data_IF_017455590315
#
_entry.id   IF_017455590315
#
_cell.length_a   1.000
_cell.length_b   1.000
_cell.length_c   1.000
_cell.angle_alpha   90.00
_cell.angle_beta   90.00
_cell.angle_gamma   90.00
#
_symmetry.space_group_name_H-M   'P 1'
#
loop_
_entity.id
_entity.type
_entity.pdbx_description
1 polymer ?
#
# COMPACT_ATOMS: atom_id res chain seq x y z
N UNK A 1 -9.81 -10.24 -4.46
CA UNK A 1 -9.49 -9.57 -3.72
C UNK A 1 -9.34 -8.09 -4.09
N UNK A 2 -10.36 -7.40 -3.07
CA UNK A 2 -10.05 -5.62 -2.76
C UNK A 2 -8.50 -5.54 -1.97
N UNK A 3 -7.92 -4.99 -2.86
CA UNK A 3 -6.09 -4.44 -2.07
C UNK A 3 -6.46 -2.57 -2.07
N UNK A 4 -6.20 -2.10 -1.04
CA UNK A 4 -6.21 -0.46 -0.26
C UNK A 4 -4.66 -0.65 -1.09
N UNK A 5 -3.87 0.17 -2.05
CA UNK A 5 -2.66 0.18 -1.82
C UNK A 5 -2.77 1.91 -1.98
N UNK A 6 -1.08 2.64 -1.25
CA UNK A 6 -0.61 3.84 -1.08
C UNK A 6 0.88 4.00 -2.09
N UNK A 7 0.73 4.97 -2.64
CA UNK A 7 2.38 4.65 -3.29
C UNK A 7 3.06 6.19 -3.17
N UNK A 8 4.39 6.00 -3.15
CA UNK A 8 4.96 6.69 -2.07
C UNK A 8 6.11 7.52 -2.79
N UNK A 9 6.62 8.25 -3.25
CA UNK A 9 8.21 9.02 -3.75
C UNK A 9 8.42 9.11 -2.57
N UNK A 10 10.20 8.67 -2.99
CA UNK A 10 11.00 8.76 -1.83
C UNK A 10 12.42 8.83 -2.32
N UNK A 11 13.42 8.43 -2.04
CA UNK A 11 14.70 8.29 -2.68
C UNK A 11 15.43 7.33 -1.67
N UNK A 12 16.81 6.18 -2.66
CA UNK A 12 17.08 5.17 -2.05
C UNK A 12 18.38 5.48 -1.71
N UNK A 13 18.82 5.73 -0.23
CA UNK A 13 20.00 6.25 0.16
C UNK A 13 20.70 4.90 1.19
N UNK A 14 21.89 4.96 0.94
CA UNK A 14 23.10 4.33 2.02
C UNK A 14 22.76 4.24 3.39
N UNK A 15 22.61 3.22 4.33
CA UNK A 15 22.38 3.09 5.56
C UNK A 15 23.69 3.90 6.20
N UNK A 16 23.81 4.86 6.92
CA UNK A 16 25.16 5.85 7.89
C UNK A 16 25.75 4.57 8.59
N UNK A 17 27.06 4.23 8.40
CA UNK A 17 27.75 3.17 9.58
C UNK A 17 26.81 3.38 10.95
N UNK A 18 26.31 2.34 11.35
CA UNK A 18 25.94 2.63 13.09
C UNK A 18 27.00 3.45 13.91
N UNK A 19 26.63 4.63 14.73
CA UNK A 19 27.36 4.86 15.40
C UNK A 19 27.28 4.39 16.51
N UNK A 20 28.59 3.52 17.21
CA UNK A 20 28.96 2.39 17.94
C UNK A 20 29.59 1.22 17.90
N UNK A 21 29.88 1.19 16.45
CA UNK A 21 30.50 0.32 15.92
C UNK A 21 32.10 0.61 16.12
N UNK A 22 32.76 0.11 16.67
CA UNK A 22 34.46 0.55 17.03
C UNK A 22 35.08 0.30 15.97
N UNK A 23 35.80 1.55 15.59
CA UNK A 23 37.13 1.34 15.31
C UNK A 23 38.03 1.57 15.54
N UNK A 24 39.57 0.87 15.10
CA UNK A 24 40.36 0.79 15.44
C UNK A 24 41.46 1.12 14.14
N UNK A 25 42.16 2.67 14.87
CA UNK A 25 42.84 2.99 13.85
C UNK A 25 43.71 2.28 14.01
N UNK A 26 44.92 2.25 12.56
CA UNK A 26 46.34 1.99 12.02
C UNK A 26 47.15 2.42 13.20
N UNK A 27 47.95 1.59 13.73
CA UNK A 27 49.66 2.42 14.39
C UNK A 27 50.46 0.98 13.54
N UNK A 28 51.48 1.69 14.44
CA UNK A 28 53.06 0.60 14.53
C UNK A 28 52.39 -1.17 14.62
N UNK A 29 51.70 -1.44 15.59
CA UNK A 29 51.64 -2.50 15.81
C UNK A 29 50.15 -3.26 15.31
N UNK A 30 48.91 -2.65 14.79
CA UNK A 30 48.10 -3.01 13.86
C UNK A 30 47.69 -2.43 12.75
N UNK A 31 47.23 -3.30 12.09
CA UNK A 31 46.60 -2.84 10.28
C UNK A 31 45.63 -1.62 10.52
N UNK A 32 45.08 -1.96 11.76
CA UNK A 32 43.45 -0.69 11.75
C UNK A 32 42.80 -1.73 11.00
N UNK A 33 41.59 -0.65 11.84
CA UNK A 33 40.19 -1.12 10.82
C UNK A 33 39.93 -1.00 9.91
N UNK A 34 39.78 -1.30 8.39
CA UNK A 34 39.43 -0.96 7.04
C UNK A 34 38.25 -0.54 6.91
N UNK A 35 38.04 1.07 7.28
CA UNK A 35 36.75 1.54 7.17
C UNK A 35 36.07 1.24 5.70
N UNK A 36 37.17 1.25 4.68
CA UNK A 36 36.77 1.03 3.41
C UNK A 36 36.00 -0.62 3.14
N UNK A 37 35.43 -1.28 3.82
CA UNK A 37 34.86 -2.23 3.73
C UNK A 37 33.83 -2.36 3.26
N UNK A 38 33.79 -2.15 1.66
CA UNK A 38 32.75 -2.11 0.95
C UNK A 38 31.42 -2.42 1.47
N UNK A 39 30.53 -0.80 1.74
CA UNK A 39 29.37 -0.97 1.42
C UNK A 39 28.41 -2.22 1.06
N UNK A 40 28.28 -2.71 2.31
CA UNK A 40 27.44 -3.91 1.58
C UNK A 40 25.92 -3.60 1.07
N UNK A 41 26.25 -3.44 0.03
CA UNK A 41 25.18 -3.15 -0.87
C UNK A 41 23.49 -3.51 -0.60
N UNK A 42 23.59 -4.37 0.11
CA UNK A 42 22.41 -4.74 0.94
C UNK A 42 22.06 -3.97 1.86
N UNK A 43 22.80 -2.89 2.44
CA UNK A 43 22.40 -1.88 3.35
C UNK A 43 21.82 -0.43 3.21
N UNK A 44 20.77 -0.78 1.84
CA UNK A 44 20.17 0.44 1.62
C UNK A 44 18.92 0.13 2.16
N UNK A 45 18.32 1.78 2.24
CA UNK A 45 16.72 1.82 2.67
C UNK A 45 16.43 2.82 1.95
N UNK A 46 14.82 3.02 1.65
CA UNK A 46 13.80 3.87 0.90
C UNK A 46 13.45 4.93 2.30
N UNK A 47 13.66 6.40 1.84
CA UNK A 47 13.61 6.92 2.82
C UNK A 47 12.40 8.49 1.58
N UNK A 48 10.69 8.11 2.51
CA UNK A 48 9.81 8.83 1.55
C UNK A 48 8.82 9.70 2.48
N UNK A 49 8.21 10.54 2.12
CA UNK A 49 6.99 11.23 2.76
C UNK A 49 5.77 10.43 2.69
N UNK A 50 4.66 10.07 3.68
CA UNK A 50 3.34 10.04 3.37
C UNK A 50 2.53 10.91 4.14
N UNK A 51 1.61 11.22 3.94
CA UNK A 51 0.32 12.28 3.86
C UNK A 51 0.16 11.88 5.31
N UNK A 52 -1.04 12.67 6.13
CA UNK A 52 -1.36 12.03 7.49
C UNK A 52 -2.12 11.27 7.59
N UNK A 53 -3.49 11.73 6.07
CA UNK A 53 -4.40 10.57 6.27
C UNK A 53 -4.13 9.25 5.90
N UNK A 54 -3.20 9.02 5.38
CA UNK A 54 -2.61 7.73 5.14
C UNK A 54 -1.73 7.21 6.42
N UNK A 55 -0.99 7.70 6.92
CA UNK A 55 -0.08 6.97 7.86
C UNK A 55 -0.66 6.48 9.43
N UNK A 56 -1.56 6.83 9.61
CA UNK A 56 -2.54 6.20 10.82
C UNK A 56 -2.95 4.60 10.23
N UNK A 57 -3.05 4.46 9.20
CA UNK A 57 -2.88 2.13 8.53
C UNK A 57 -1.27 2.26 8.62
N UNK A 58 -0.32 2.88 8.56
CA UNK A 58 0.65 1.96 8.75
C UNK A 58 1.22 1.36 10.41
N UNK A 59 1.90 0.38 10.05
CA UNK A 59 2.21 -0.27 11.17
C UNK A 59 3.78 -0.88 10.83
N UNK A 60 4.76 -0.85 11.11
CA UNK A 60 6.55 -1.16 11.00
C UNK A 60 6.34 -2.81 10.89
N UNK A 61 7.12 -3.39 10.13
CA UNK A 61 7.04 -4.49 9.14
C UNK A 61 6.26 -4.87 8.02
N UNK A 62 5.46 -4.12 8.01
CA UNK A 62 4.85 -4.13 6.62
C UNK A 62 5.51 -4.42 5.29
N UNK A 63 5.48 -5.02 4.76
CA UNK A 63 5.80 -5.33 3.35
C UNK A 63 5.54 -4.06 2.24
N UNK A 64 6.47 -3.64 1.26
CA UNK A 64 6.63 -2.48 0.70
C UNK A 64 7.26 -3.21 -0.73
N UNK A 65 6.74 -2.82 -2.08
CA UNK A 65 7.51 -3.14 -3.24
C UNK A 65 7.69 -1.35 -3.57
N UNK A 66 9.15 -1.36 -4.24
CA UNK A 66 9.66 -0.41 -4.68
C UNK A 66 10.69 -0.41 -6.14
N UNK A 67 10.02 0.22 -6.71
CA UNK A 67 10.18 0.69 -8.40
C UNK A 67 11.22 1.65 -8.60
N UNK A 68 12.39 1.29 -8.78
CA UNK A 68 13.00 2.68 -8.86
C UNK A 68 13.08 2.99 -10.62
N UNK A 69 12.99 4.68 -10.50
CA UNK A 69 12.40 5.26 -11.61
C UNK A 69 13.54 5.29 -12.87
N UNK A 70 15.24 5.00 -12.67
CA UNK A 70 16.31 4.49 -12.94
C UNK A 70 16.21 3.22 -13.91
N UNK A 71 15.42 2.34 -12.87
CA UNK A 71 15.80 0.92 -13.01
C UNK A 71 13.77 0.57 -13.60
N UNK A 72 13.08 1.15 -14.42
CA UNK A 72 11.63 0.56 -14.45
C UNK A 72 11.08 -0.54 -14.28
N UNK A 73 11.91 -1.78 -14.82
CA UNK A 73 11.72 -2.79 -15.25
C UNK A 73 11.92 -3.73 -13.92
N UNK A 74 13.00 -3.03 -12.57
CA UNK A 74 13.09 -3.68 -11.56
C UNK A 74 12.64 -3.79 -10.48
N UNK A 75 11.53 -4.28 -9.67
CA UNK A 75 11.48 -4.28 -8.38
C UNK A 75 12.05 -4.68 -7.16
N UNK A 76 11.67 -4.51 -6.41
CA UNK A 76 13.10 -4.29 -4.91
C UNK A 76 11.64 -4.51 -3.86
N UNK A 77 12.31 -5.63 -2.98
CA UNK A 77 11.10 -6.21 -1.52
C UNK A 77 11.56 -5.49 -0.76
N UNK A 78 11.17 -4.53 0.09
CA UNK A 78 11.09 -4.19 1.17
C UNK A 78 10.71 -3.84 2.51
N UNK A 79 10.78 -3.63 3.83
CA UNK A 79 10.21 -3.68 4.73
C UNK A 79 10.55 -2.42 5.59
N UNK A 80 8.71 -1.80 6.21
CA UNK A 80 8.94 -0.69 6.83
C UNK A 80 9.31 -0.92 8.13
N UNK A 81 10.24 0.23 8.53
CA UNK A 81 11.23 -0.17 9.43
C UNK A 81 10.87 0.72 10.70
N UNK A 82 10.45 1.89 9.88
CA UNK A 82 10.75 3.31 10.99
C UNK A 82 9.15 4.33 10.50
N UNK A 83 8.49 4.69 11.05
CA UNK A 83 7.95 6.17 10.57
C UNK A 83 8.13 7.32 11.79
N UNK A 84 8.28 8.38 11.42
CA UNK A 84 8.80 9.72 11.83
C UNK A 84 7.30 9.79 13.02
N UNK A 85 7.62 10.11 14.41
CA UNK A 85 6.84 10.42 15.27
C UNK A 85 5.99 12.08 14.93
N UNK A 86 6.68 12.69 14.42
CA UNK A 86 6.35 14.15 13.69
C UNK A 86 6.25 14.41 12.26
N UNK A 87 5.16 14.64 11.78
CA UNK A 87 4.64 15.67 10.84
C UNK A 87 5.46 16.95 10.69
N UNK A 88 6.01 16.67 9.20
CA UNK A 88 6.19 18.33 8.77
C UNK A 88 5.62 18.43 7.77
N UNK A 89 5.40 20.09 7.67
CA UNK A 89 4.59 20.46 6.67
C UNK A 89 5.47 20.98 5.46
N UNK A 90 5.23 20.16 4.50
CA UNK A 90 5.25 20.17 3.12
C UNK A 90 3.88 20.49 2.13
N UNK A 91 4.47 21.59 1.48
CA UNK A 91 3.57 21.81 0.16
C UNK A 91 1.78 22.29 1.10
N UNK A 92 1.54 22.56 2.28
CA UNK A 92 0.43 22.88 2.74
C UNK A 92 -0.31 21.63 3.42
N UNK A 93 0.30 20.92 2.87
CA UNK A 93 -0.05 19.49 3.96
C UNK A 93 1.13 18.81 4.82
N UNK A 94 0.51 17.90 5.81
CA UNK A 94 1.45 17.52 6.95
C UNK A 94 1.75 16.14 6.51
N UNK A 95 3.31 15.75 6.57
CA UNK A 95 3.46 14.39 5.84
C UNK A 95 4.48 13.99 6.52
N UNK A 96 4.58 12.56 7.20
CA UNK A 96 5.41 12.11 7.72
C UNK A 96 6.68 11.48 7.08
N UNK A 97 7.77 11.14 7.72
CA UNK A 97 8.62 10.71 6.99
C UNK A 97 8.57 8.95 7.55
N UNK A 98 8.92 8.70 6.72
CA UNK A 98 9.06 7.17 6.51
C UNK A 98 10.67 6.32 5.94
N UNK A 99 11.13 5.35 6.71
CA UNK A 99 11.89 4.24 6.10
C UNK A 99 12.10 3.11 6.06
N UNK A 100 12.02 2.48 4.74
CA UNK A 100 11.93 0.65 4.67
C UNK A 100 13.47 -0.08 4.55
N UNK A 101 13.89 -0.83 4.88
CA UNK A 101 14.82 -1.42 4.58
C UNK A 101 14.58 -2.16 2.95
N UNK A 102 15.51 -2.19 2.11
CA UNK A 102 15.43 -2.63 0.92
C UNK A 102 16.22 -3.33 0.53
N UNK A 103 15.67 -5.06 -0.07
CA UNK A 103 16.08 -6.15 -0.20
C UNK A 103 16.57 -6.17 -1.07
N UNK A 104 18.47 -6.36 -1.69
CA UNK A 104 18.77 -6.43 -3.10
C UNK A 104 19.45 -7.65 -3.54
N UNK A 105 18.66 -8.85 -4.37
CA UNK A 105 19.11 -9.88 -4.80
C UNK A 105 20.50 -9.67 -5.10
N UNK A 106 21.45 -10.95 -4.25
CA UNK A 106 22.75 -10.73 -5.27
C UNK A 106 22.86 -10.77 -6.74
N UNK A 107 23.88 -9.95 -7.05
CA UNK A 107 24.15 -9.70 -8.47
C UNK A 107 23.33 -8.73 -8.80
N UNK A 108 22.15 -7.87 -8.14
CA UNK A 108 21.95 -6.49 -8.41
C UNK A 108 22.20 -5.28 -7.90
N UNK A 109 22.77 -4.55 -8.94
CA UNK A 109 23.07 -3.52 -8.40
C UNK A 109 22.15 -1.97 -8.15
N UNK A 110 21.92 -1.97 -6.51
CA UNK A 110 20.99 -0.42 -6.50
C UNK A 110 21.93 0.55 -6.04
N UNK A 111 21.94 1.65 -6.05
CA UNK A 111 22.87 2.95 -6.05
C UNK A 111 21.71 3.60 -5.44
N UNK A 112 22.45 4.56 -4.29
CA UNK A 112 21.85 5.42 -3.50
C UNK A 112 21.96 7.07 -4.27
N UNK A 113 20.84 7.40 -3.86
CA UNK A 113 20.98 8.83 -4.98
C UNK A 113 19.68 8.30 -5.63
N UNK A 114 19.01 7.57 -6.23
CA UNK A 114 18.09 7.01 -6.95
C UNK A 114 16.66 7.33 -6.98
N UNK A 115 15.89 8.15 -7.37
CA UNK A 115 14.89 8.50 -7.46
C UNK A 115 13.49 6.82 -7.14
N UNK A 116 12.69 6.87 -6.30
CA UNK A 116 11.78 5.20 -6.62
C UNK A 116 10.79 5.41 -6.02
N UNK A 117 9.64 5.02 -6.28
CA UNK A 117 8.43 4.42 -5.52
C UNK A 117 7.91 3.47 -5.08
N UNK A 118 7.61 3.64 -3.57
CA UNK A 118 7.26 2.72 -2.58
C UNK A 118 5.64 2.34 -2.77
N UNK A 119 5.15 1.29 -3.44
CA UNK A 119 3.71 0.51 -2.54
C UNK A 119 3.63 -0.45 -1.84
N UNK A 120 2.54 0.21 -0.77
CA UNK A 120 2.44 -0.66 -0.08
C UNK A 120 1.04 -0.38 -0.15
N UNK A 121 0.59 -1.71 0.93
CA UNK A 121 -0.76 -2.48 0.91
C UNK A 121 -1.08 -2.13 2.19
N UNK A 122 -2.14 -1.15 2.35
CA UNK A 122 -2.60 -0.65 3.51
C UNK A 122 -3.61 -1.53 4.20
N UNK A 123 -4.66 -2.05 2.98
CA UNK A 123 -5.38 -3.08 3.72
C UNK A 123 -5.80 -3.90 2.84
N UNK A 124 -6.03 -5.30 2.73
CA UNK A 124 -6.31 -6.51 1.95
C UNK A 124 -7.20 -7.05 2.22
N UNK A 125 -8.34 -7.80 1.53
CA UNK A 125 -9.14 -8.74 1.37
C UNK A 125 -9.22 -9.88 0.74
N UNK A 126 -8.98 -11.01 0.98
CA UNK A 126 -8.87 -12.18 0.20
C UNK A 126 -9.57 -13.07 0.69
N UNK A 127 -10.28 -13.85 -0.69
CA UNK A 127 -11.65 -15.20 -0.38
C UNK A 127 -12.60 -14.28 0.50
N UNK A 128 -12.62 -13.08 -0.04
CA UNK A 128 -14.28 -12.40 0.28
C UNK A 128 -14.92 -12.13 -1.03
N UNK A 129 -16.51 -12.24 -0.67
CA UNK A 129 -17.31 -11.31 -1.41
C UNK A 129 -17.55 -10.38 -1.31
N UNK A 130 -17.41 -10.02 -2.67
CA UNK A 130 -17.51 -8.72 -3.41
C UNK A 130 -18.59 -8.67 -4.31
N UNK A 131 -19.26 -6.82 -4.31
CA UNK A 131 -19.98 -6.55 -5.40
C UNK A 131 -19.59 -5.08 -5.92
N UNK A 132 -20.11 -5.26 -7.18
CA UNK A 132 -19.76 -3.40 -8.02
C UNK A 132 -20.12 -2.24 -6.29
N UNK A 133 -19.42 -1.33 -6.18
CA UNK A 133 -19.76 -0.50 -5.64
C UNK A 133 -21.15 0.49 -6.18
N UNK A 134 -21.45 0.33 -6.95
CA UNK A 134 -22.55 0.89 -8.17
C UNK A 134 -23.87 -0.14 -7.91
N UNK A 135 -23.48 -1.22 -6.78
CA UNK A 135 -24.49 -1.82 -6.59
C UNK A 135 -25.18 -1.71 -5.38
N UNK A 136 -24.40 -1.47 -4.51
CA UNK A 136 -24.83 -0.40 -2.59
C UNK A 136 -25.66 0.82 -2.93
N UNK A 137 -26.94 0.73 -2.17
CA UNK A 137 -27.81 1.57 -1.71
C UNK A 137 -27.32 2.30 -0.37
N UNK A 138 -26.66 3.33 -0.15
CA UNK A 138 -26.06 4.12 1.13
C UNK A 138 -27.75 4.73 1.46
N UNK A 139 -27.66 4.13 2.61
CA UNK A 139 -29.08 5.44 3.24
C UNK A 139 -28.67 5.54 4.96
N UNK A 140 -28.68 6.77 5.26
CA UNK A 140 -27.96 6.89 6.28
C UNK A 140 -26.38 6.27 6.43
N UNK A 141 -26.53 5.63 7.64
CA UNK A 141 -25.96 4.29 8.33
C UNK A 141 -26.02 3.46 7.80
N UNK A 142 -26.44 3.12 6.73
CA UNK A 142 -27.20 1.59 6.66
C UNK A 142 -26.88 1.43 4.88
N UNK A 143 -26.27 -0.04 4.39
CA UNK A 143 -25.95 -0.30 3.13
C UNK A 143 -26.94 -1.46 3.03
N UNK A 144 -27.47 -1.19 1.68
CA UNK A 144 -28.16 -2.48 1.05
C UNK A 144 -28.03 -2.84 -0.15
N UNK A 145 -28.25 -3.64 -1.01
CA UNK A 145 -28.37 -4.40 -2.46
C UNK A 145 -29.92 -4.97 -2.68
N UNK A 146 -29.96 -4.67 -3.61
CA UNK A 146 -31.21 -5.67 -4.42
C UNK A 146 -31.15 -7.13 -5.09
N UNK A 147 -31.85 -8.23 -4.17
CA UNK A 147 -31.32 -9.41 -4.92
C UNK A 147 -32.68 -9.38 -5.80
N UNK A 148 -31.49 -9.80 -6.77
CA UNK A 148 -32.42 -10.45 -8.35
C UNK A 148 -33.26 -11.89 -7.78
N UNK A 149 -34.63 -11.94 -7.76
CA UNK A 149 -35.27 -13.16 -7.77
C UNK A 149 -36.27 -13.89 -9.17
N UNK A 150 -36.19 -14.98 -9.26
CA UNK A 150 -36.88 -14.81 -11.09
C UNK A 150 -36.04 -14.66 -11.95
N UNK A 151 -36.30 -14.85 -12.88
CA UNK A 151 -35.80 -14.63 -14.24
C UNK A 151 -36.64 -14.66 -15.58
N UNK A 152 -36.14 -13.97 -16.30
CA UNK A 152 -36.76 -13.56 -17.54
C UNK A 152 -37.48 -12.39 -17.56
N UNK A 153 -38.44 -11.92 -18.22
CA UNK A 153 -39.92 -10.89 -17.22
C UNK A 153 -40.50 -10.40 -16.07
N UNK A 154 -40.15 -12.13 -15.25
CA UNK A 154 -41.05 -12.00 -13.97
C UNK A 154 -39.66 -11.77 -12.77
N UNK A 155 -38.88 -11.34 -13.21
CA UNK A 155 -37.73 -10.72 -12.16
C UNK A 155 -38.50 -9.12 -11.41
N UNK A 156 -38.42 -10.37 -9.98
CA UNK A 156 -38.90 -9.15 -8.88
C UNK A 156 -37.48 -8.91 -7.73
N UNK A 157 -37.09 -7.29 -7.26
CA UNK A 157 -36.27 -6.98 -6.66
C UNK A 157 -36.37 -7.29 -4.97
N UNK A 158 -35.41 -7.62 -4.16
CA UNK A 158 -35.89 -7.89 -3.15
C UNK A 158 -34.59 -7.20 -2.40
N UNK A 159 -34.72 -5.84 -1.34
CA UNK A 159 -33.97 -5.31 -0.88
C UNK A 159 -33.58 -5.83 0.53
N UNK A 160 -32.53 -5.81 0.45
CA UNK A 160 -31.60 -7.01 1.57
C UNK A 160 -30.68 -6.09 2.47
N UNK A 161 -30.57 -6.00 3.64
CA UNK A 161 -29.42 -5.09 4.23
C UNK A 161 -28.16 -6.22 4.14
N UNK A 162 -26.71 -5.23 3.71
CA UNK A 162 -25.70 -6.08 4.10
C UNK A 162 -24.88 -4.60 4.76
N UNK A 163 -23.65 -5.94 5.21
CA UNK A 163 -22.66 -5.23 5.91
C UNK A 163 -20.95 -5.14 5.14
N UNK A 164 -21.04 -3.60 4.88
CA UNK A 164 -19.84 -3.82 3.78
C UNK A 164 -18.51 -3.85 4.59
N UNK A 165 -17.28 -3.88 4.38
CA UNK A 165 -16.01 -4.20 4.61
C UNK A 165 -15.29 -2.54 3.56
N UNK A 166 -14.27 -3.21 3.06
CA UNK A 166 -12.87 -2.23 2.01
C UNK A 166 -13.59 -2.33 1.01
N UNK A 167 -13.59 -0.92 0.29
CA UNK A 167 -13.73 -1.14 -1.44
C UNK A 167 -12.31 -0.44 -2.01
N UNK A 168 -12.20 -0.71 -3.17
CA UNK A 168 -11.29 -0.39 -4.39
C UNK A 168 -11.62 0.84 -4.85
N UNK A 169 -12.74 1.18 -4.85
CA UNK A 169 -13.45 2.16 -5.51
C UNK A 169 -14.29 1.98 -7.02
N UNK A 170 -14.63 0.28 -7.28
CA UNK A 170 -15.23 -0.22 -8.04
C UNK A 170 -15.42 -1.35 -7.79
N UNK A 171 -15.46 -2.48 -6.87
CA UNK A 171 -15.96 -3.25 -5.67
C UNK A 171 -15.61 -2.82 -4.61
N UNK A 172 -16.55 -3.58 -3.52
CA UNK A 172 -16.96 -3.67 -2.26
C UNK A 172 -17.09 -4.75 -1.38
N UNK A 173 -16.14 -5.40 -0.69
CA UNK A 173 -16.75 -6.25 0.60
C UNK A 173 -17.57 -6.51 0.89
N UNK A 174 -18.45 -7.25 0.99
CA UNK A 174 -19.54 -7.77 1.88
C UNK A 174 -18.98 -8.72 2.97
N UNK A 175 -19.41 -8.09 3.65
CA UNK A 175 -18.67 -9.09 5.55
C UNK A 175 -19.68 -9.90 5.68
N UNK A 176 -21.38 -9.64 5.72
CA UNK A 176 -22.24 -10.07 5.74
C UNK A 176 -23.65 -9.26 5.23
N UNK A 177 -24.50 -10.67 5.12
CA UNK A 177 -26.02 -10.29 4.72
C UNK A 177 -26.22 -10.61 2.94
N UNK A 178 -25.31 -11.42 2.50
CA UNK A 178 -25.05 -11.99 1.05
C UNK A 178 -24.12 -13.12 1.12
N UNK A 179 -24.98 -14.44 0.27
CA UNK A 179 -23.75 -15.70 -0.16
C UNK A 179 -23.65 -15.31 -1.44
N UNK A 180 -22.54 -16.48 -1.87
CA UNK A 180 -21.80 -16.29 -3.19
C UNK A 180 -23.15 -16.93 -4.14
N UNK A 181 -24.31 -17.24 -3.69
CA UNK A 181 -25.25 -17.57 -4.84
C UNK A 181 -26.30 -16.59 -5.12
N UNK A 182 -26.27 -15.46 -4.69
CA UNK A 182 -27.04 -14.16 -4.86
C UNK A 182 -26.42 -13.69 -5.67
N UNK A 183 -27.73 -13.04 -6.24
CA UNK A 183 -27.52 -12.44 -7.94
C UNK A 183 -27.85 -11.31 -7.33
N UNK A 184 -27.01 -9.68 -7.83
CA UNK A 184 -27.62 -8.49 -7.48
C UNK A 184 -27.58 -7.71 -7.96
N UNK A 185 -28.71 -6.75 -7.84
CA UNK A 185 -28.97 -5.85 -9.34
C UNK A 185 -27.95 -5.05 -9.60
N UNK A 186 -26.92 -4.83 -11.13
CA UNK A 186 -26.53 -3.77 -10.94
C UNK A 186 -27.00 -2.16 -11.16
N UNK A 187 -25.70 -1.32 -11.60
CA UNK A 187 -26.93 0.34 -11.59
C UNK A 187 -27.62 0.21 -12.34
N UNK A 188 -28.82 0.42 -12.06
CA UNK A 188 -30.16 1.39 -12.80
C UNK A 188 -28.92 2.07 -14.10
N UNK A 189 -29.09 1.21 -15.03
CA UNK A 189 -29.19 2.94 -16.76
C UNK A 189 -30.24 3.74 -16.28
N UNK A 190 -29.69 4.99 -15.97
CA UNK A 190 -30.32 5.60 -16.52
C UNK A 190 -31.04 6.14 -17.99
N UNK A 191 -32.06 5.54 -18.46
CA UNK A 191 -32.34 5.73 -19.42
C UNK A 191 -32.41 7.68 -19.61
N UNK A 192 -31.48 8.59 -20.50
CA UNK A 192 -31.80 9.49 -20.67
C UNK A 192 -33.36 9.30 -21.13
N UNK A 193 -34.27 10.35 -21.11
CA UNK A 193 -35.78 10.28 -21.44
C UNK A 193 -35.36 11.52 -21.88
N UNK A 194 -35.28 11.20 -23.82
CA UNK A 194 -34.83 12.70 -24.25
C UNK A 194 -35.82 13.72 -24.11
N UNK A 195 -35.47 15.14 -24.43
CA UNK A 195 -36.15 15.72 -24.11
C UNK A 195 -36.85 16.38 -25.07
#
# INVERSE_FOLDING_TARGET
STLIRSTITGLILDIPVKVGNSVILSNTFNDGTTIATVANMNDLIFRGNIDETEVGRLVTAMPMKITVGALQDLHFDASLEYISPKAVESNGANQFELKAAVSVPHGRQLRSGYSANAEIVLASATNVLTVPESAIVFEGNQTYVYLVKGSGENKTYQRRKVFTGLSDGINIEIRSGLSPKDKVRGPKMVKDSDA
#
